data_IF_795130075251
#
_entry.id   IF_795130075251
#
_cell.length_a   1.000
_cell.length_b   1.000
_cell.length_c   1.000
_cell.angle_alpha   90.00
_cell.angle_beta   90.00
_cell.angle_gamma   90.00
#
_symmetry.space_group_name_H-M   'P 1'
#
loop_
_entity.id
_entity.type
_entity.pdbx_description
1 polymer ?
#
# COMPACT_ATOMS: atom_id res chain seq x y z
N UNK A 1 -28.37 -6.21 -49.38
CA UNK A 1 -27.54 -5.72 -48.48
C UNK A 1 -27.76 -6.83 -47.22
N UNK A 2 -26.37 -7.62 -47.22
CA UNK A 2 -26.10 -8.44 -46.40
C UNK A 2 -25.34 -7.76 -44.81
N UNK A 3 -26.20 -8.04 -43.83
CA UNK A 3 -25.78 -7.06 -42.33
C UNK A 3 -24.41 -8.51 -42.28
N UNK A 4 -23.66 -8.62 -42.41
CA UNK A 4 -22.19 -9.12 -41.76
C UNK A 4 -22.47 -9.19 -40.09
N UNK A 5 -23.30 -9.48 -39.20
CA UNK A 5 -22.67 -9.39 -37.88
C UNK A 5 -21.50 -10.44 -37.58
N UNK A 6 -20.22 -9.09 -37.22
CA UNK A 6 -19.05 -9.50 -36.50
C UNK A 6 -19.63 -10.21 -35.43
N UNK A 7 -19.25 -11.59 -35.30
CA UNK A 7 -18.74 -12.36 -33.73
C UNK A 7 -18.05 -11.25 -33.00
N UNK A 8 -18.34 -10.13 -32.63
CA UNK A 8 -17.57 -10.05 -31.24
C UNK A 8 -17.66 -10.98 -29.83
N UNK A 9 -16.66 -11.81 -29.72
CA UNK A 9 -16.86 -12.50 -28.94
C UNK A 9 -16.54 -11.99 -27.28
N UNK A 10 -17.36 -12.47 -26.32
CA UNK A 10 -16.82 -11.35 -25.40
C UNK A 10 -16.13 -11.88 -24.30
N UNK A 11 -15.31 -10.68 -24.56
CA UNK A 11 -13.76 -11.12 -23.90
C UNK A 11 -14.10 -11.12 -22.36
N UNK A 12 -14.05 -12.32 -21.30
CA UNK A 12 -14.27 -12.75 -20.53
C UNK A 12 -13.13 -12.08 -19.48
N UNK A 13 -13.27 -11.21 -18.53
CA UNK A 13 -12.81 -10.67 -17.42
C UNK A 13 -11.68 -11.08 -16.54
N UNK A 14 -10.40 -11.09 -17.49
CA UNK A 14 -9.48 -11.42 -16.45
C UNK A 14 -9.81 -11.27 -14.98
N UNK A 15 -9.39 -12.09 -14.28
CA UNK A 15 -9.35 -11.87 -12.75
C UNK A 15 -7.80 -11.39 -12.41
N UNK A 16 -7.67 -9.99 -12.84
CA UNK A 16 -6.87 -9.56 -12.05
C UNK A 16 -6.09 -10.29 -10.70
N UNK A 17 -5.57 -11.54 -10.77
CA UNK A 17 -4.93 -12.22 -9.98
C UNK A 17 -3.20 -11.58 -9.54
N UNK A 18 -3.36 -11.45 -8.29
CA UNK A 18 -2.21 -10.98 -8.04
C UNK A 18 -0.62 -11.43 -8.84
N UNK A 19 0.46 -10.82 -9.26
CA UNK A 19 1.59 -11.43 -9.89
C UNK A 19 2.44 -11.23 -8.47
N UNK A 20 3.78 -12.45 -8.95
CA UNK A 20 4.83 -12.13 -8.29
C UNK A 20 5.66 -11.82 -9.22
N UNK A 21 6.40 -10.76 -8.91
CA UNK A 21 7.05 -9.75 -9.67
C UNK A 21 8.94 -9.90 -9.51
N UNK A 22 9.57 -10.53 -10.38
CA UNK A 22 10.99 -10.19 -10.20
C UNK A 22 11.85 -9.06 -9.91
N UNK A 23 12.60 -9.11 -9.82
CA UNK A 23 13.80 -7.99 -9.79
C UNK A 23 13.94 -7.35 -11.30
N UNK A 24 13.88 -7.60 -12.37
CA UNK A 24 14.50 -7.52 -13.44
C UNK A 24 12.65 -7.20 -13.99
N UNK A 25 11.85 -7.27 -13.49
CA UNK A 25 10.46 -6.77 -13.74
C UNK A 25 9.98 -5.33 -13.21
N UNK A 26 10.12 -5.54 -12.11
CA UNK A 26 9.97 -4.16 -11.22
C UNK A 26 11.05 -3.14 -11.96
N UNK A 27 12.51 -3.55 -11.97
CA UNK A 27 13.35 -2.41 -12.88
C UNK A 27 12.54 -2.20 -14.56
N UNK A 28 11.88 -2.94 -14.88
CA UNK A 28 11.57 -2.53 -16.60
C UNK A 28 9.72 -1.94 -16.14
N UNK A 29 9.44 -2.21 -15.64
CA UNK A 29 7.98 -1.30 -14.82
C UNK A 29 8.46 0.10 -13.93
N UNK A 30 9.16 0.56 -13.35
CA UNK A 30 9.59 1.90 -12.81
C UNK A 30 10.83 2.14 -13.54
N UNK A 31 10.87 1.66 -15.08
CA UNK A 31 12.31 2.09 -15.59
C UNK A 31 12.03 3.89 -16.10
N UNK A 32 12.92 4.78 -15.76
CA UNK A 32 12.99 6.26 -15.56
C UNK A 32 11.96 6.63 -14.68
N UNK A 33 11.31 5.62 -13.49
CA UNK A 33 10.18 6.29 -12.72
C UNK A 33 10.83 7.02 -11.43
N UNK A 34 10.07 8.06 -10.78
CA UNK A 34 10.79 8.75 -9.71
C UNK A 34 9.32 8.45 -8.82
N UNK A 35 9.22 7.42 -8.06
CA UNK A 35 8.15 6.95 -7.01
C UNK A 35 8.38 7.55 -5.39
N UNK A 36 7.56 8.46 -5.09
CA UNK A 36 7.47 8.94 -3.59
C UNK A 36 6.50 8.02 -2.74
N UNK A 37 7.40 7.26 -1.31
CA UNK A 37 6.31 6.58 -0.45
C UNK A 37 5.99 7.31 0.79
N UNK A 38 5.22 7.67 1.01
CA UNK A 38 4.95 8.70 2.54
C UNK A 38 3.92 7.86 3.57
N UNK A 39 4.50 7.54 5.04
CA UNK A 39 3.46 7.10 5.81
C UNK A 39 4.42 6.67 7.22
N UNK A 40 4.09 5.57 7.82
CA UNK A 40 4.68 5.48 8.95
C UNK A 40 5.98 4.18 8.76
N UNK A 41 6.10 3.49 9.76
CA UNK A 41 6.65 2.43 9.39
C UNK A 41 6.58 1.20 9.10
N UNK A 42 5.41 1.02 8.64
CA UNK A 42 4.82 0.13 7.78
C UNK A 42 4.99 0.33 6.32
N UNK A 43 4.81 1.97 5.78
CA UNK A 43 5.47 2.26 4.69
C UNK A 43 6.97 2.53 4.84
N UNK A 44 7.67 2.49 5.85
CA UNK A 44 9.45 2.29 5.69
C UNK A 44 9.66 1.01 5.32
N UNK A 45 8.90 0.23 5.61
CA UNK A 45 8.88 -1.39 5.53
C UNK A 45 8.78 -1.44 4.14
N UNK A 46 7.76 -1.06 3.49
CA UNK A 46 7.04 -0.52 1.80
C UNK A 46 8.19 -0.58 1.17
N UNK A 47 8.76 0.87 1.26
CA UNK A 47 9.80 1.30 0.96
C UNK A 47 11.37 0.31 0.92
N UNK A 48 11.58 0.08 2.08
CA UNK A 48 12.98 -1.10 2.08
C UNK A 48 12.97 -2.28 1.40
N UNK A 49 11.06 -3.26 0.99
CA UNK A 49 11.40 -3.71 0.45
C UNK A 49 11.03 -4.06 -1.40
N UNK A 50 10.76 -2.56 -1.41
CA UNK A 50 10.84 -1.86 -2.66
C UNK A 50 12.18 -1.55 -3.32
N UNK A 51 12.85 -1.00 -2.38
CA UNK A 51 14.58 -1.12 -3.12
C UNK A 51 15.35 -2.38 -2.73
N UNK A 52 14.80 -3.32 -1.56
CA UNK A 52 15.79 -4.56 -2.37
C UNK A 52 15.07 -5.14 -3.17
N UNK A 53 14.22 -4.79 -3.59
CA UNK A 53 13.68 -6.07 -5.14
C UNK A 53 14.18 -4.81 -6.30
N UNK A 54 14.37 -3.61 -6.14
CA UNK A 54 14.97 -3.05 -7.03
C UNK A 54 16.26 -3.59 -7.73
N UNK A 55 17.17 -4.04 -6.35
CA UNK A 55 18.22 -4.70 -6.93
C UNK A 55 18.37 -6.29 -6.95
N UNK A 56 17.76 -7.19 -6.55
CA UNK A 56 17.78 -8.44 -6.22
C UNK A 56 16.47 -9.13 -5.48
N UNK A 57 16.26 -10.42 -6.01
CA UNK A 57 15.42 -11.23 -5.66
C UNK A 57 14.73 -11.82 -4.27
N UNK A 58 15.68 -11.12 -3.42
CA UNK A 58 15.79 -11.76 -1.86
C UNK A 58 14.33 -11.04 -1.20
N UNK A 59 13.94 -11.36 0.09
CA UNK A 59 12.97 -10.78 1.12
C UNK A 59 14.32 -10.09 2.03
N UNK A 60 13.86 -9.33 2.25
CA UNK A 60 14.40 -8.07 4.16
C UNK A 60 14.55 -9.65 4.68
N UNK A 61 15.69 -8.85 6.13
CA UNK A 61 15.60 -10.30 6.73
C UNK A 61 15.01 -9.35 7.79
N UNK A 62 14.48 -9.99 9.06
CA UNK A 62 14.13 -9.56 10.23
C UNK A 62 14.97 -8.49 11.14
N UNK A 63 16.10 -8.41 10.63
CA UNK A 63 17.30 -7.32 11.37
C UNK A 63 17.20 -5.87 10.56
N UNK A 64 16.90 -6.23 9.14
CA UNK A 64 16.77 -4.83 8.19
C UNK A 64 15.22 -4.44 8.58
N UNK A 65 13.81 -5.10 9.00
CA UNK A 65 12.58 -4.62 8.78
C UNK A 65 12.68 -3.93 10.13
N UNK A 66 13.23 -4.30 11.21
CA UNK A 66 13.35 -3.53 12.83
C UNK A 66 14.31 -2.55 13.03
N UNK A 67 15.45 -2.16 11.82
CA UNK A 67 16.26 -1.42 11.43
C UNK A 67 15.44 -0.13 10.96
N UNK A 68 15.64 1.56 11.94
CA UNK A 68 14.86 2.44 11.73
C UNK A 68 16.40 3.63 11.67
N UNK A 69 15.96 4.73 10.79
CA UNK A 69 17.09 5.66 10.39
C UNK A 69 18.32 5.57 10.17
N UNK A 70 18.78 4.48 10.00
CA UNK A 70 20.17 3.72 9.70
C UNK A 70 20.55 5.05 8.35
N UNK A 71 21.85 5.65 8.45
CA UNK A 71 22.47 6.34 7.52
C UNK A 71 22.30 5.94 5.68
N UNK A 72 22.49 4.38 6.00
CA UNK A 72 22.07 3.67 4.69
C UNK A 72 21.54 2.38 4.80
N UNK A 73 20.62 2.05 3.94
CA UNK A 73 19.98 0.80 3.76
C UNK A 73 20.03 0.39 2.23
N UNK A 74 21.03 -0.62 2.05
CA UNK A 74 21.00 -1.32 0.03
C UNK A 74 21.39 -0.73 -0.65
N UNK A 75 22.26 0.31 -0.52
CA UNK A 75 22.55 1.64 -1.09
C UNK A 75 22.32 2.52 -1.71
N UNK A 76 20.69 3.32 -0.38
CA UNK A 76 20.04 3.93 -0.27
C UNK A 76 21.22 5.16 0.54
N UNK A 77 20.81 6.12 0.98
CA UNK A 77 20.80 7.18 1.70
C UNK A 77 20.03 7.65 2.44
N UNK A 78 20.35 8.11 4.19
CA UNK A 78 19.50 9.12 4.94
C UNK A 78 19.49 9.75 3.97
N UNK A 79 18.51 11.14 4.27
CA UNK A 79 18.46 12.28 3.41
C UNK A 79 18.71 13.15 4.68
N UNK A 80 17.81 12.80 5.29
CA UNK A 80 17.25 14.15 6.65
C UNK A 80 16.66 12.98 7.68
N UNK A 81 16.75 13.36 8.83
CA UNK A 81 15.84 12.59 10.06
C UNK A 81 17.34 11.47 10.95
N UNK A 82 16.67 10.59 11.36
CA UNK A 82 16.94 9.07 11.50
C UNK A 82 18.15 9.83 12.57
N UNK A 83 19.39 8.68 12.14
CA UNK A 83 20.53 8.98 12.77
C UNK A 83 21.08 10.29 11.97
N UNK A 84 21.05 11.04 11.27
CA UNK A 84 21.30 12.81 11.08
C UNK A 84 20.64 13.47 12.64
N UNK A 85 19.53 12.91 13.34
CA UNK A 85 19.32 13.49 14.32
C UNK A 85 18.95 13.07 15.32
N UNK A 86 17.55 13.49 16.19
CA UNK A 86 17.58 12.34 17.42
C UNK A 86 16.89 11.01 16.95
N UNK A 87 16.85 10.28 17.14
CA UNK A 87 16.26 8.94 17.22
C UNK A 87 15.60 9.03 18.30
N UNK A 88 13.98 8.91 18.29
CA UNK A 88 12.91 8.93 19.28
C UNK A 88 11.75 8.67 18.42
N UNK A 89 10.40 8.26 19.36
CA UNK A 89 9.45 7.58 19.14
C UNK A 89 8.24 8.58 19.23
N UNK A 90 8.67 9.96 18.96
CA UNK A 90 7.81 10.92 19.22
C UNK A 90 6.76 11.65 17.90
N UNK A 91 5.92 12.73 17.54
CA UNK A 91 5.05 12.95 16.66
C UNK A 91 6.16 14.20 15.95
N UNK A 92 7.45 14.50 16.65
CA UNK A 92 8.26 15.10 15.51
C UNK A 92 9.27 14.36 14.86
N UNK A 93 9.43 13.04 15.27
CA UNK A 93 10.24 12.01 14.64
C UNK A 93 10.53 12.43 12.66
N UNK A 94 11.51 12.49 12.45
CA UNK A 94 11.16 12.65 11.10
C UNK A 94 12.18 11.32 10.80
N UNK A 95 12.31 10.98 9.04
CA UNK A 95 13.20 10.02 8.27
C UNK A 95 13.02 10.08 7.01
N UNK A 96 14.02 10.80 6.23
CA UNK A 96 13.72 10.83 4.71
C UNK A 96 14.86 9.93 4.19
N UNK A 97 14.24 9.36 3.22
CA UNK A 97 14.98 8.23 2.79
C UNK A 97 14.92 8.10 0.90
N UNK A 98 16.19 7.89 0.31
CA UNK A 98 16.05 8.25 -1.08
C UNK A 98 17.10 6.97 -1.64
N UNK A 99 16.83 6.31 -2.57
CA UNK A 99 17.19 5.46 -3.37
C UNK A 99 17.42 5.97 -4.75
N UNK A 100 18.80 6.05 -5.24
CA UNK A 100 19.14 5.67 -6.87
C UNK A 100 19.84 5.09 -7.28
N UNK A 101 19.36 4.37 -8.23
CA UNK A 101 20.02 3.31 -9.25
C UNK A 101 21.41 3.56 -9.42
N UNK A 102 22.47 2.75 -9.20
CA UNK A 102 23.60 3.16 -9.78
C UNK A 102 23.82 3.73 -11.56
N UNK A 103 22.48 3.43 -12.21
CA UNK A 103 22.28 3.23 -13.88
C UNK A 103 21.29 4.55 -13.81
N UNK A 104 21.00 5.38 -12.81
CA UNK A 104 20.28 6.50 -12.86
C UNK A 104 18.65 6.48 -13.03
N UNK A 105 18.96 5.42 -13.58
CA UNK A 105 16.93 5.34 -14.09
C UNK A 105 16.27 5.08 -13.23
N UNK A 106 15.94 4.54 -11.40
CA UNK A 106 15.32 3.68 -10.66
C UNK A 106 15.36 5.41 -9.43
N UNK A 107 14.81 5.88 -9.30
CA UNK A 107 14.63 7.42 -8.19
C UNK A 107 13.24 6.53 -7.22
N UNK A 108 13.60 6.32 -5.69
CA UNK A 108 12.44 5.85 -5.23
C UNK A 108 13.06 6.78 -3.50
N UNK A 109 11.90 7.78 -3.09
CA UNK A 109 12.17 8.28 -2.04
C UNK A 109 11.22 8.13 -0.91
N UNK A 110 11.21 7.87 0.34
CA UNK A 110 10.79 7.82 1.53
C UNK A 110 10.32 9.04 2.46
N UNK A 111 9.32 9.42 3.09
CA UNK A 111 8.75 10.24 3.66
C UNK A 111 8.18 9.79 5.22
N UNK A 112 8.81 9.52 6.06
CA UNK A 112 8.25 9.40 7.38
C UNK A 112 7.14 10.33 8.32
N UNK A 113 5.87 9.80 7.74
CA UNK A 113 4.60 10.86 8.73
C UNK A 113 4.51 10.34 9.55
N UNK A 114 4.08 11.00 10.69
CA UNK A 114 3.50 11.03 12.00
C UNK A 114 2.44 11.72 11.76
N UNK A 115 1.85 12.38 10.77
CA UNK A 115 -0.24 12.89 10.66
C UNK A 115 0.24 12.97 9.11
N UNK A 116 -1.28 12.64 8.95
CA UNK A 116 -1.80 12.67 7.64
C UNK A 116 -1.67 14.04 6.90
N UNK A 117 -1.85 15.27 7.35
CA UNK A 117 -1.84 16.83 7.31
C UNK A 117 -0.81 17.61 8.26
N UNK A 118 0.52 18.04 7.83
CA UNK A 118 1.01 19.00 8.77
C UNK A 118 1.74 19.64 8.25
N UNK A 119 2.26 20.93 8.65
CA UNK A 119 3.22 21.92 8.52
C UNK A 119 4.98 21.05 7.82
N UNK A 120 5.01 20.08 7.91
CA UNK A 120 6.57 18.96 7.65
C UNK A 120 5.58 18.70 6.42
N UNK A 121 4.75 17.86 6.31
CA UNK A 121 3.74 17.27 5.08
C UNK A 121 3.58 18.53 3.49
N UNK A 122 3.39 20.09 4.33
CA UNK A 122 3.17 21.18 2.94
C UNK A 122 4.69 21.05 2.75
N UNK A 123 5.98 21.01 3.34
CA UNK A 123 7.26 21.03 3.23
C UNK A 123 7.81 19.98 1.95
N UNK A 124 7.11 18.90 2.19
CA UNK A 124 7.31 17.82 1.33
C UNK A 124 6.41 18.10 0.20
N UNK A 125 5.59 18.89 0.12
CA UNK A 125 4.33 19.23 -0.83
C UNK A 125 5.06 20.21 -1.68
N UNK A 126 5.99 21.20 -0.91
CA UNK A 126 6.49 22.53 -1.99
C UNK A 126 7.59 21.58 -2.57
N UNK A 127 8.86 20.57 -1.87
CA UNK A 127 9.50 19.80 -2.68
C UNK A 127 9.44 19.09 -3.97
N UNK A 128 7.68 18.50 -3.89
CA UNK A 128 7.64 17.43 -4.63
C UNK A 128 7.16 18.70 -6.09
N UNK A 129 6.93 20.08 -5.54
CA UNK A 129 6.26 21.10 -6.73
C UNK A 129 7.63 21.39 -7.48
N UNK A 130 8.53 22.04 -6.62
CA UNK A 130 9.51 22.64 -7.36
C UNK A 130 10.57 21.51 -7.56
N UNK A 131 10.99 20.38 -7.30
CA UNK A 131 11.69 19.05 -7.10
C UNK A 131 11.30 18.30 -8.61
N UNK A 132 12.09 17.22 -8.65
CA UNK A 132 11.64 16.44 -9.93
C UNK A 132 10.00 15.81 -9.37
N UNK A 133 9.42 15.72 -10.37
CA UNK A 133 7.99 15.56 -10.67
C UNK A 133 7.59 14.15 -10.14
N UNK A 134 6.95 13.48 -9.38
CA UNK A 134 6.78 12.19 -9.17
C UNK A 134 5.61 11.28 -10.18
N UNK A 135 6.23 10.10 -10.28
CA UNK A 135 5.58 9.23 -11.56
C UNK A 135 4.41 8.93 -10.71
N UNK A 136 4.86 8.19 -9.31
CA UNK A 136 4.08 7.32 -8.57
C UNK A 136 3.92 7.99 -7.11
N UNK A 137 2.92 8.10 -6.38
CA UNK A 137 3.27 8.35 -5.07
C UNK A 137 2.03 7.47 -4.23
N UNK A 138 2.84 6.45 -3.66
CA UNK A 138 2.17 5.75 -2.30
C UNK A 138 1.56 6.01 -1.08
N UNK A 139 0.64 6.39 -0.71
CA UNK A 139 0.37 6.71 1.14
C UNK A 139 -0.33 6.07 1.50
N UNK A 140 0.12 5.90 3.16
CA UNK A 140 -0.81 5.57 4.05
C UNK A 140 -0.41 6.51 5.20
N UNK A 141 -1.55 6.98 5.81
CA UNK A 141 -1.30 7.89 6.89
C UNK A 141 -2.70 7.15 7.91
N UNK A 142 -2.81 6.67 8.66
CA UNK A 142 -3.92 6.08 9.94
C UNK A 142 -3.23 5.91 11.08
N UNK A 143 -2.66 4.89 10.63
CA UNK A 143 -2.46 4.42 11.90
C UNK A 143 -1.97 5.74 13.55
N UNK A 144 -0.87 6.64 12.73
CA UNK A 144 -0.57 7.46 13.59
C UNK A 144 -1.42 8.46 13.98
N UNK A 145 -2.27 9.11 13.03
CA UNK A 145 -3.49 9.82 13.39
C UNK A 145 -4.25 9.58 14.13
N UNK A 146 -4.85 8.17 14.10
CA UNK A 146 -5.92 8.18 14.97
C UNK A 146 -5.31 7.31 16.64
N UNK A 147 -3.75 6.78 16.83
CA UNK A 147 -2.86 6.31 17.85
C UNK A 147 -2.44 7.60 18.87
N UNK A 148 -2.41 8.66 18.30
CA UNK A 148 -1.15 9.98 18.74
C UNK A 148 -1.51 10.79 19.15
N UNK A 149 -2.57 11.38 18.72
CA UNK A 149 -3.57 12.98 18.79
C UNK A 149 -4.32 13.28 19.84
N UNK A 150 -4.72 12.09 20.77
CA UNK A 150 -5.69 12.54 21.99
C UNK A 150 -6.89 12.05 20.82
N UNK A 151 -8.16 12.28 22.07
CA UNK A 151 -9.58 11.84 22.14
C UNK A 151 -9.99 11.89 20.98
N UNK A 152 -9.58 13.00 20.56
CA UNK A 152 -10.93 13.55 19.01
C UNK A 152 -9.54 13.07 17.96
N UNK A 153 -8.97 11.92 17.71
CA UNK A 153 -7.85 12.00 16.77
C UNK A 153 -9.02 11.68 15.24
N UNK A 154 -9.83 11.14 15.56
CA UNK A 154 -10.26 10.54 14.41
C UNK A 154 -11.35 11.72 13.93
N UNK A 155 -11.54 12.69 14.63
CA UNK A 155 -12.34 13.87 14.17
C UNK A 155 -11.28 14.91 13.23
N UNK A 156 -9.89 15.16 13.98
CA UNK A 156 -9.25 15.69 13.35
C UNK A 156 -8.30 14.91 11.87
N UNK A 157 -8.84 13.68 11.95
CA UNK A 157 -7.79 12.78 10.93
C UNK A 157 -8.78 13.08 10.18
N UNK A 158 -10.28 13.01 10.03
CA UNK A 158 -10.80 13.17 8.93
C UNK A 158 -10.84 14.68 7.73
N UNK A 159 -10.96 15.95 9.13
CA UNK A 159 -10.48 17.29 8.65
C UNK A 159 -9.16 17.35 7.71
N UNK A 160 -8.28 16.72 8.19
CA UNK A 160 -6.59 16.44 7.41
C UNK A 160 -6.77 15.51 6.35
N UNK A 161 -7.43 14.32 6.42
CA UNK A 161 -7.76 13.87 5.03
C UNK A 161 -8.40 15.14 4.12
N UNK A 162 -9.24 15.17 4.17
CA UNK A 162 -9.88 16.49 3.13
C UNK A 162 -8.89 17.60 2.85
N UNK A 163 -8.17 17.94 3.61
CA UNK A 163 -7.08 19.03 3.35
C UNK A 163 -5.86 18.54 2.67
N UNK A 164 -5.24 17.39 3.10
CA UNK A 164 -4.20 16.53 2.11
C UNK A 164 -4.85 16.41 0.70
N UNK A 165 -6.03 15.32 0.75
CA UNK A 165 -6.38 15.67 -0.82
C UNK A 165 -6.93 16.71 -1.37
N UNK A 166 -7.01 17.43 -1.36
CA UNK A 166 -7.20 18.69 -1.98
C UNK A 166 -5.67 19.19 -2.29
N UNK A 167 -4.86 19.17 -1.21
CA UNK A 167 -3.86 19.42 -1.64
C UNK A 167 -2.79 19.09 -2.47
N UNK A 168 -2.89 17.26 -2.79
CA UNK A 168 -2.02 16.61 -3.68
C UNK A 168 -2.50 16.72 -5.21
N UNK A 169 -4.02 16.82 -4.93
CA UNK A 169 -4.59 17.21 -6.42
C UNK A 169 -4.04 18.37 -7.12
N UNK A 170 -3.70 19.48 -6.43
CA UNK A 170 -3.24 20.70 -6.50
C UNK A 170 -1.62 20.73 -6.74
N UNK A 171 -1.02 19.96 -6.19
CA UNK A 171 0.74 19.63 -6.18
C UNK A 171 1.26 18.75 -7.28
N UNK A 172 0.23 17.56 -7.06
CA UNK A 172 0.87 16.70 -8.17
C UNK A 172 0.56 16.96 -9.57
N UNK A 173 1.05 16.35 -10.47
CA UNK A 173 1.27 16.74 -11.84
C UNK A 173 0.08 15.70 -11.81
N UNK A 174 -0.98 16.31 -13.33
CA UNK A 174 -1.63 15.12 -13.60
C UNK A 174 -1.14 13.51 -13.83
N UNK A 175 0.50 13.29 -14.56
CA UNK A 175 0.55 12.05 -15.04
C UNK A 175 1.11 11.54 -13.85
N UNK A 176 1.04 11.95 -12.63
CA UNK A 176 1.37 11.12 -10.95
C UNK A 176 0.28 10.06 -10.74
N UNK A 177 0.62 8.94 -11.26
CA UNK A 177 -0.55 7.87 -10.03
C UNK A 177 -0.56 8.14 -8.81
N UNK A 178 -1.45 8.57 -8.39
CA UNK A 178 -1.44 8.71 -6.88
C UNK A 178 -2.41 7.47 -6.43
N UNK A 179 -1.46 6.27 -5.49
CA UNK A 179 -2.16 5.20 -4.29
C UNK A 179 -2.40 5.41 -3.22
N UNK A 180 -3.30 5.45 -2.51
CA UNK A 180 -4.24 5.49 -1.48
C UNK A 180 -4.38 3.86 -0.62
N UNK A 181 -3.16 3.93 0.20
CA UNK A 181 -2.88 2.68 0.91
C UNK A 181 -4.10 2.28 1.77
N UNK A 182 -4.83 1.38 2.16
CA UNK A 182 -5.90 1.43 3.74
C UNK A 182 -4.66 0.92 4.36
N UNK A 183 -4.89 1.32 5.93
CA UNK A 183 -4.28 0.29 7.03
C UNK A 183 -4.43 -0.96 6.94
N UNK A 184 -3.17 -1.70 7.26
CA UNK A 184 -3.47 -3.13 7.42
C UNK A 184 -3.77 -3.61 9.10
N UNK A 185 -4.28 -4.70 8.67
CA UNK A 185 -5.36 -5.04 10.03
C UNK A 185 -4.70 -5.08 11.65
N UNK A 186 -5.38 -4.34 12.23
CA UNK A 186 -4.48 -4.25 13.66
C UNK A 186 -4.70 -5.81 14.55
N UNK A 187 -3.89 -6.52 15.05
CA UNK A 187 -3.84 -7.43 16.24
C UNK A 187 -4.93 -7.15 17.02
N UNK A 188 -5.23 -8.10 18.13
CA UNK A 188 -6.07 -7.93 19.24
C UNK A 188 -5.56 -7.29 20.24
N UNK A 189 -4.34 -7.51 20.49
CA UNK A 189 -3.41 -6.95 21.41
C UNK A 189 -2.43 -5.73 20.52
N UNK A 190 -2.76 -4.26 20.61
CA UNK A 190 -1.30 -3.36 20.54
C UNK A 190 -0.47 -3.35 21.50
N UNK A 191 0.92 -3.57 20.95
CA UNK A 191 2.02 -3.42 21.98
C UNK A 191 3.36 -2.31 21.47
N UNK A 192 4.19 -2.05 22.67
CA UNK A 192 5.48 -1.71 22.04
C UNK A 192 5.20 0.37 22.05
N UNK A 193 6.20 0.55 21.62
CA UNK A 193 6.24 1.80 21.49
C UNK A 193 5.10 2.74 20.81
N UNK A 194 4.22 2.25 19.81
CA UNK A 194 3.01 2.54 19.51
C UNK A 194 1.94 3.55 19.56
N UNK A 195 1.73 3.04 20.84
CA UNK A 195 0.66 3.33 22.00
C UNK A 195 1.03 4.33 22.79
N UNK A 196 1.15 5.45 23.58
CA UNK A 196 1.47 6.27 24.00
C UNK A 196 1.03 5.95 25.10
N UNK A 197 1.73 5.29 26.87
CA UNK A 197 1.01 5.17 27.73
C UNK A 197 -0.30 5.70 28.82
N UNK A 198 0.48 6.93 28.13
CA UNK A 198 -1.13 7.81 28.28
C UNK A 198 -2.62 7.77 27.45
N UNK A 199 -2.24 6.79 26.81
CA UNK A 199 -3.76 6.93 25.19
C UNK A 199 -3.65 5.58 25.37
N UNK A 200 -3.31 4.51 26.07
CA UNK A 200 -3.61 2.88 26.32
C UNK A 200 -5.17 2.62 26.83
N UNK A 201 -6.04 3.73 27.41
CA UNK A 201 -6.79 3.49 27.52
C UNK A 201 -8.03 3.32 26.11
N UNK A 202 -7.63 4.13 25.05
CA UNK A 202 -7.91 4.39 23.75
C UNK A 202 -7.19 2.73 22.71
N UNK A 203 -6.98 2.00 23.23
CA UNK A 203 -6.34 0.85 22.57
C UNK A 203 -7.36 0.04 22.28
N UNK A 204 -8.64 -0.25 23.11
CA UNK A 204 -9.66 -1.07 23.34
C UNK A 204 -10.46 -0.83 21.59
N UNK A 205 -10.87 0.89 21.55
CA UNK A 205 -11.22 1.45 20.41
C UNK A 205 -10.83 1.19 18.73
N UNK A 206 -9.40 1.17 19.06
CA UNK A 206 -8.04 1.76 18.02
C UNK A 206 -8.16 0.62 16.75
N UNK A 207 -8.84 -0.51 16.86
CA UNK A 207 -8.97 -1.81 15.79
C UNK A 207 -10.18 -1.15 15.05
N UNK A 208 -11.62 -1.04 15.43
CA UNK A 208 -12.34 -0.01 15.01
C UNK A 208 -12.23 1.36 14.63
N UNK A 209 -11.86 2.16 15.12
CA UNK A 209 -11.01 3.56 14.32
C UNK A 209 -10.40 3.09 12.87
N UNK A 210 -9.35 2.11 13.18
CA UNK A 210 -8.98 1.98 11.76
C UNK A 210 -9.94 1.43 10.82
N UNK A 211 -10.77 0.91 11.06
CA UNK A 211 -11.69 0.43 10.43
C UNK A 211 -12.14 1.39 9.75
N UNK A 212 -12.87 2.28 10.22
CA UNK A 212 -13.53 3.56 9.98
C UNK A 212 -12.36 4.65 9.27
N UNK A 213 -11.73 4.91 9.89
CA UNK A 213 -10.61 5.75 9.15
C UNK A 213 -10.68 5.41 7.80
N UNK A 214 -9.97 4.06 7.26
CA UNK A 214 -9.83 3.24 6.10
C UNK A 214 -11.30 3.52 5.50
N UNK A 215 -12.41 3.32 5.66
CA UNK A 215 -13.56 3.74 5.18
C UNK A 215 -13.98 4.94 4.19
N UNK A 216 -13.55 5.76 5.19
CA UNK A 216 -13.82 7.68 5.65
C UNK A 216 -12.63 7.41 4.62
N UNK A 217 -11.19 7.24 4.70
CA UNK A 217 -10.09 7.60 3.66
C UNK A 217 -10.24 7.01 2.08
N UNK A 218 -10.97 5.75 2.26
CA UNK A 218 -10.85 5.18 0.94
C UNK A 218 -12.51 6.09 -0.36
N UNK A 219 -13.17 6.26 0.84
CA UNK A 219 -14.45 6.83 0.01
C UNK A 219 -13.92 8.00 -0.29
N UNK A 220 -13.19 9.27 0.47
CA UNK A 220 -12.66 10.83 0.15
C UNK A 220 -11.63 10.20 -1.27
N UNK A 221 -11.10 8.86 -1.04
CA UNK A 221 -9.62 9.03 -2.18
C UNK A 221 -10.88 8.94 -3.90
N UNK A 222 -12.02 8.05 -3.45
CA UNK A 222 -12.61 7.78 -4.71
C UNK A 222 -13.35 8.79 -5.23
N UNK A 223 -13.52 9.94 -4.25
CA UNK A 223 -14.47 11.68 -4.68
C UNK A 223 -12.97 12.32 -5.26
N UNK A 224 -11.91 12.26 -4.73
CA UNK A 224 -10.63 12.75 -5.27
C UNK A 224 -10.23 11.84 -6.85
N UNK A 225 -10.89 11.15 -7.17
CA UNK A 225 -10.04 9.99 -8.41
C UNK A 225 -8.95 8.99 -7.91
N UNK A 226 -8.41 8.83 -7.02
CA UNK A 226 -7.28 8.41 -6.60
C UNK A 226 -7.56 7.36 -6.27
N UNK A 227 -6.47 6.01 -6.69
CA UNK A 227 -5.91 4.78 -6.30
C UNK A 227 -6.38 4.46 -5.31
N UNK A 228 -6.85 3.18 -4.87
CA UNK A 228 -6.84 2.76 -3.37
C UNK A 228 -6.25 1.36 -3.81
N UNK A 229 -5.44 1.10 -2.54
CA UNK A 229 -5.53 -0.29 -2.31
C UNK A 229 -6.25 -0.87 -0.84
N UNK A 230 -6.47 -1.69 -0.90
CA UNK A 230 -7.01 -2.06 0.26
C UNK A 230 -6.38 -3.30 0.81
N UNK A 231 -5.51 -2.89 1.58
CA UNK A 231 -4.48 -3.67 2.23
C UNK A 231 -5.10 -4.63 3.48
N UNK A 232 -6.15 -3.96 4.03
CA UNK A 232 -7.21 -4.66 5.37
C UNK A 232 -7.53 -5.82 4.72
N UNK A 233 -8.41 -4.98 3.70
CA UNK A 233 -8.88 -6.85 2.87
C UNK A 233 -8.17 -7.73 2.85
N UNK A 234 -7.14 -7.87 2.05
CA UNK A 234 -5.43 -8.49 1.48
C UNK A 234 -5.00 -9.29 2.58
N UNK A 235 -5.09 -8.70 3.91
CA UNK A 235 -4.09 -9.04 5.01
C UNK A 235 -5.12 -9.74 6.10
N UNK A 236 -6.34 -9.54 6.23
CA UNK A 236 -7.34 -9.85 7.22
C UNK A 236 -7.19 -11.29 7.38
N UNK A 237 -7.08 -12.27 6.83
CA UNK A 237 -6.51 -13.58 7.07
C UNK A 237 -5.57 -13.76 7.43
N UNK A 238 -4.12 -13.13 7.26
CA UNK A 238 -2.58 -13.42 7.26
C UNK A 238 -2.19 -13.35 8.53
N UNK A 239 -3.34 -13.42 9.56
CA UNK A 239 -2.59 -13.44 10.71
C UNK A 239 -1.05 -13.64 11.09
N UNK A 240 -0.88 -15.01 10.57
CA UNK A 240 0.91 -15.73 11.02
C UNK A 240 1.56 -14.60 11.04
N UNK A 241 1.55 -13.46 9.79
CA UNK A 241 2.28 -13.10 9.37
C UNK A 241 2.95 -11.64 10.38
N UNK A 242 1.61 -11.46 10.98
CA UNK A 242 1.74 -10.07 11.94
C UNK A 242 2.66 -10.78 13.11
N UNK A 243 3.45 -9.67 13.52
CA UNK A 243 4.27 -9.84 14.85
C UNK A 243 3.63 -9.27 15.89
N UNK A 244 3.84 -10.18 16.88
CA UNK A 244 3.02 -10.54 18.80
C UNK A 244 2.96 -9.03 18.75
N UNK A 245 3.48 -7.22 18.53
CA UNK A 245 3.15 -6.14 18.61
C UNK A 245 1.95 -5.90 18.27
N UNK A 246 1.49 -6.58 17.53
CA UNK A 246 0.08 -6.26 17.04
C UNK A 246 -0.44 -5.32 15.57
N UNK A 247 0.81 -4.40 15.09
CA UNK A 247 1.16 -3.49 14.22
C UNK A 247 2.13 -4.17 13.17
N UNK A 248 2.60 -4.34 13.22
CA UNK A 248 4.11 -4.64 12.69
C UNK A 248 3.83 -5.65 11.50
N UNK A 249 4.72 -6.32 10.44
CA UNK A 249 4.30 -7.44 9.69
C UNK A 249 5.95 -7.93 9.25
N UNK A 250 5.56 -9.22 9.28
CA UNK A 250 7.16 -9.79 8.53
C UNK A 250 7.45 -9.40 6.85
N UNK A 251 8.82 -10.24 6.70
CA UNK A 251 9.07 -9.86 5.31
C UNK A 251 8.51 -10.78 4.29
N UNK A 252 7.63 -11.53 4.87
CA UNK A 252 6.45 -12.06 3.13
C UNK A 252 5.57 -11.59 2.84
N UNK A 253 4.91 -10.38 4.21
CA UNK A 253 3.78 -9.39 4.25
C UNK A 253 3.93 -8.58 3.12
N UNK A 254 5.39 -8.23 3.95
CA UNK A 254 5.55 -7.09 2.84
C UNK A 254 6.24 -7.53 1.46
N UNK A 255 6.70 -7.90 1.02
CA UNK A 255 6.83 -8.73 0.25
C UNK A 255 5.33 -9.16 -0.72
N UNK A 256 4.26 -9.72 -0.43
CA UNK A 256 3.09 -9.71 -0.95
C UNK A 256 2.41 -8.19 -1.12
N UNK A 257 2.69 -7.34 -0.18
CA UNK A 257 2.42 -6.19 -0.42
C UNK A 257 2.72 -5.54 -1.48
N UNK A 258 3.93 -5.51 -1.71
CA UNK A 258 5.03 -5.16 -2.79
C UNK A 258 4.40 -5.49 -4.31
N UNK A 259 3.90 -6.60 -4.26
CA UNK A 259 3.27 -7.25 -5.46
C UNK A 259 1.89 -6.98 -5.80
N UNK A 260 0.99 -6.65 -4.67
CA UNK A 260 -0.31 -6.48 -4.88
C UNK A 260 -0.24 -5.13 -5.68
N UNK A 261 1.14 -3.64 -4.74
CA UNK A 261 1.15 -2.88 -5.47
C UNK A 261 1.45 -2.31 -6.77
N UNK A 262 2.35 -3.35 -7.41
CA UNK A 262 3.53 -3.48 -8.28
C UNK A 262 2.43 -4.02 -9.40
N UNK A 263 1.32 -4.97 -9.06
CA UNK A 263 0.18 -5.60 -9.89
C UNK A 263 -0.58 -3.83 -10.22
N UNK A 264 -1.16 -3.37 -8.86
CA UNK A 264 -1.67 -2.15 -9.26
C UNK A 264 -1.45 -1.28 -10.15
N UNK A 265 -0.20 -0.77 -9.78
CA UNK A 265 0.56 0.20 -10.86
C UNK A 265 0.73 -0.48 -12.07
N UNK A 266 1.08 -1.81 -12.63
CA UNK A 266 1.66 -2.44 -14.10
C UNK A 266 -0.16 -2.16 -14.69
N UNK A 267 -1.05 -2.89 -14.04
CA UNK A 267 -2.54 -2.16 -14.82
C UNK A 267 -2.84 -0.64 -15.04
N UNK A 268 -2.69 -0.08 -13.70
CA UNK A 268 -2.48 1.49 -13.59
C UNK A 268 -2.31 1.81 -15.40
N UNK A 269 -1.08 1.72 -15.76
CA UNK A 269 -0.21 2.33 -16.81
C UNK A 269 -0.48 1.30 -17.89
N UNK A 270 -1.25 0.30 -17.78
CA UNK A 270 -1.36 -0.55 -18.70
C UNK A 270 -0.44 -1.30 -19.45
N UNK A 271 0.68 -1.68 -18.57
CA UNK A 271 1.78 -2.46 -18.61
C UNK A 271 1.24 -4.24 -19.04
N UNK A 272 1.74 -4.81 -19.58
CA UNK A 272 0.84 -6.31 -19.52
C UNK A 272 1.87 -6.73 -18.50
N UNK A 273 1.13 -7.59 -17.41
CA UNK A 273 2.08 -8.47 -16.45
C UNK A 273 2.55 -9.59 -17.19
N UNK A 274 3.39 -10.50 -16.40
CA UNK A 274 4.32 -11.01 -16.58
C UNK A 274 3.35 -12.52 -16.56
N UNK A 275 3.08 -13.30 -17.71
CA UNK A 275 2.17 -14.46 -18.29
C UNK A 275 3.09 -15.21 -17.06
N UNK A 276 2.59 -15.65 -15.95
CA UNK A 276 3.39 -17.25 -15.27
C UNK A 276 2.24 -17.82 -15.48
N UNK A 277 2.36 -19.27 -15.80
CA UNK A 277 1.40 -20.25 -16.18
C UNK A 277 1.40 -21.03 -14.47
N UNK A 278 0.19 -19.93 -13.75
CA UNK A 278 -0.02 -20.48 -12.62
C UNK A 278 -1.38 -21.31 -12.76
N UNK A 279 -1.21 -22.43 -12.29
CA UNK A 279 -2.43 -24.03 -12.49
C UNK A 279 -3.12 -23.23 -11.96
N UNK A 280 -4.19 -22.87 -13.21
CA UNK A 280 -5.90 -22.47 -12.72
C UNK A 280 -6.20 -23.09 -11.49
N UNK A 281 -7.20 -22.62 -10.64
CA UNK A 281 -7.40 -23.27 -9.26
C UNK A 281 -6.61 -23.09 -7.77
N UNK A 282 -5.80 -22.61 -7.67
CA UNK A 282 -5.88 -22.17 -6.54
C UNK A 282 -5.80 -21.04 -6.09
N UNK A 283 -6.57 -21.08 -4.72
CA UNK A 283 -7.28 -19.93 -3.42
C UNK A 283 -5.90 -18.67 -3.65
N UNK A 284 -6.20 -17.60 -3.83
CA UNK A 284 -5.45 -16.68 -3.09
C UNK A 284 -5.78 -16.45 -1.85
N UNK A 285 -4.86 -16.26 -0.92
CA UNK A 285 -3.22 -16.61 -0.87
C UNK A 285 -2.90 -17.26 -1.27
N UNK A 286 -2.29 -18.09 -2.11
CA UNK A 286 -1.62 -19.13 -2.20
C UNK A 286 -1.46 -20.04 -0.95
N UNK A 287 -1.15 -21.66 -0.77
CA UNK A 287 -1.47 -21.99 -0.23
C UNK A 287 -0.32 -22.49 1.09
N UNK A 288 1.01 -22.11 0.18
CA UNK A 288 2.08 -21.63 1.19
C UNK A 288 2.81 -20.40 1.80
N UNK A 289 1.44 -19.47 1.52
CA UNK A 289 1.63 -18.26 1.92
C UNK A 289 0.52 -18.60 3.72
N UNK A 290 0.13 -19.61 3.76
CA UNK A 290 -0.59 -20.18 5.16
C UNK A 290 0.14 -21.07 5.66
N UNK A 291 1.26 -22.08 5.02
CA UNK A 291 1.91 -22.87 5.67
C UNK A 291 3.40 -22.32 5.69
N UNK A 292 3.57 -21.83 7.05
CA UNK A 292 4.73 -21.44 7.32
C UNK A 292 5.14 -22.07 8.68
N UNK A 293 5.80 -23.35 8.55
CA UNK A 293 6.09 -23.67 10.06
C UNK A 293 7.11 -23.10 10.86
N UNK A 294 6.38 -22.18 12.37
CA UNK A 294 7.31 -21.43 13.04
C UNK A 294 8.68 -22.17 13.87
N UNK A 295 9.33 -23.20 13.76
CA UNK A 295 10.30 -24.10 14.16
C UNK A 295 11.94 -23.57 14.03
N UNK A 296 12.32 -22.89 12.94
CA UNK A 296 13.29 -22.69 12.90
C UNK A 296 14.46 -21.55 12.85
N UNK A 297 13.75 -20.42 13.77
CA UNK A 297 14.31 -18.92 13.75
C UNK A 297 14.68 -18.94 15.55
N UNK A 298 14.16 -19.94 16.18
CA UNK A 298 15.31 -19.52 17.64
C UNK A 298 16.35 -20.29 18.39
N UNK A 299 17.00 -19.40 17.60
CA UNK A 299 18.34 -19.24 18.47
C UNK A 299 18.80 -17.69 18.72
N UNK A 300 18.49 -17.58 19.79
CA UNK A 300 18.51 -16.39 20.66
C UNK A 300 19.67 -16.66 21.91
N UNK A 301 21.01 -15.96 20.93
CA UNK A 301 21.97 -15.61 22.28
C UNK A 301 21.67 -14.86 23.93
N UNK A 302 21.54 -15.43 24.72
CA UNK A 302 21.46 -15.28 26.10
C UNK A 302 22.74 -14.63 26.74
N UNK A 303 22.83 -13.30 26.32
CA UNK A 303 23.62 -12.30 27.07
C UNK A 303 23.09 -10.92 27.61
N UNK A 304 22.75 -10.65 28.69
CA UNK A 304 22.58 -9.59 29.04
C UNK A 304 21.51 -9.63 30.32
N UNK A 305 22.01 -9.41 31.63
CA UNK A 305 21.54 -9.99 33.33
C UNK A 305 20.79 -8.74 33.76
N UNK A 306 19.39 -9.69 34.22
CA UNK A 306 19.17 -9.44 35.97
C UNK A 306 18.43 -10.56 36.07
N UNK A 307 18.85 -10.93 37.41
CA UNK A 307 17.98 -12.07 38.26
C UNK A 307 17.58 -11.60 39.54
N UNK A 308 16.63 -12.10 40.49
CA UNK A 308 16.23 -13.34 40.68
C UNK A 308 14.79 -13.69 41.24
N UNK A 309 13.84 -15.07 40.57
CA UNK A 309 13.53 -15.90 41.04
C UNK A 309 11.90 -15.82 41.22
N UNK A 310 10.82 -16.19 40.37
CA UNK A 310 10.01 -16.94 41.08
C UNK A 310 9.73 -18.36 40.02
N UNK A 311 9.62 -19.54 40.58
CA UNK A 311 9.68 -20.54 39.86
C UNK A 311 8.01 -20.88 39.80
N UNK A 312 7.49 -20.72 38.96
CA UNK A 312 5.91 -20.88 38.19
C UNK A 312 6.11 -22.48 38.00
N UNK A 313 5.55 -23.69 38.08
CA UNK A 313 5.00 -24.84 37.98
C UNK A 313 3.71 -24.40 37.44
N UNK A 314 3.78 -25.11 35.48
CA UNK A 314 2.20 -25.01 35.03
C UNK A 314 1.84 -26.23 35.64
N UNK A 315 0.52 -26.01 36.46
CA UNK A 315 -0.62 -27.32 36.26
C UNK A 315 -1.06 -27.52 35.31
N UNK A 316 -1.88 -28.88 35.26
CA UNK A 316 -2.53 -29.57 34.13
C UNK A 316 -3.36 -28.71 33.58
N UNK A 317 -3.45 -28.70 31.53
CA UNK A 317 -4.64 -28.44 31.34
C UNK A 317 -5.56 -28.95 31.15
N UNK A 318 -7.10 -28.61 31.25
CA UNK A 318 -7.90 -29.32 31.07
C UNK A 318 -8.41 -29.74 29.71
N UNK A 319 -9.19 -31.28 29.12
CA UNK A 319 -9.33 -31.70 27.83
C UNK A 319 -10.05 -30.92 27.22
N UNK A 320 -10.24 -31.15 25.71
CA UNK A 320 -10.88 -30.17 24.85
C UNK A 320 -12.58 -30.94 24.58
N UNK A 321 -13.24 -30.06 24.75
CA UNK A 321 -14.99 -30.16 24.07
C UNK A 321 -14.59 -30.39 22.73
N UNK A 322 -15.62 -31.18 21.88
CA UNK A 322 -15.45 -31.42 20.55
C UNK A 322 -16.56 -30.24 19.88
N UNK A 323 -16.25 -29.15 18.84
CA UNK A 323 -17.44 -28.82 18.16
C UNK A 323 -17.68 -29.49 16.67
N UNK A 324 -18.71 -29.10 15.98
CA UNK A 324 -19.47 -29.81 14.98
C UNK A 324 -18.77 -29.20 13.82
N UNK A 325 -18.40 -30.04 12.73
CA UNK A 325 -18.26 -29.63 11.49
C UNK A 325 -19.33 -29.13 10.47
N UNK A 326 -18.43 -28.28 9.44
CA UNK A 326 -19.14 -27.33 9.00
C UNK A 326 -19.79 -27.80 7.69
N UNK A 327 -21.44 -26.80 7.43
CA UNK A 327 -21.44 -26.90 6.10
C UNK A 327 -22.02 -25.67 5.33
N UNK A 328 -21.47 -24.89 4.39
CA UNK A 328 -21.64 -23.49 3.61
C UNK A 328 -20.67 -22.97 3.32
N UNK A 329 -20.27 -23.16 1.85
CA UNK A 329 -19.88 -22.73 0.47
C UNK A 329 -20.00 -21.08 0.47
N UNK A 330 -19.16 -20.39 0.62
CA UNK A 330 -19.11 -18.88 -0.16
C UNK A 330 -18.23 -18.63 -0.47
N UNK A 331 -18.76 -18.24 -1.87
CA UNK A 331 -17.89 -17.47 -3.24
C UNK A 331 -16.62 -16.70 -3.01
N UNK A 332 -15.67 -16.47 -3.63
CA UNK A 332 -14.78 -15.95 -3.31
C UNK A 332 -15.35 -14.10 -3.77
N UNK A 333 -13.88 -13.32 -3.91
CA UNK A 333 -14.29 -11.72 -4.20
C UNK A 333 -13.73 -11.39 -5.34
N UNK A 334 -14.33 -10.36 -5.74
CA UNK A 334 -13.95 -9.69 -7.11
C UNK A 334 -13.52 -7.92 -7.19
N UNK A 335 -13.01 -7.58 -8.30
CA UNK A 335 -12.47 -6.43 -8.81
C UNK A 335 -13.76 -5.40 -9.61
N UNK A 336 -13.97 -4.45 -9.07
CA UNK A 336 -15.18 -4.11 -9.60
C UNK A 336 -14.71 -3.20 -11.09
N UNK A 337 -15.66 -2.95 -12.03
CA UNK A 337 -14.94 -1.55 -13.90
C UNK A 337 -16.91 -1.92 -13.80
N UNK A 338 -16.91 -0.73 -14.18
CA UNK A 338 -18.12 0.11 -14.31
C UNK A 338 -18.85 -0.41 -15.64
N UNK A 339 -20.20 -0.54 -16.25
CA UNK A 339 -21.94 -0.33 -16.03
C UNK A 339 -22.27 -1.15 -17.10
N UNK A 340 -23.84 -0.95 -17.07
CA UNK A 340 -24.83 -1.17 -16.11
C UNK A 340 -26.03 -1.83 -15.83
N UNK A 341 -26.76 -2.08 -14.53
CA UNK A 341 -27.89 -2.68 -13.98
C UNK A 341 -27.77 -4.33 -12.93
N UNK A 342 -27.53 -3.93 -12.02
CA UNK A 342 -28.12 -5.01 -10.83
C UNK A 342 -26.44 -6.00 -10.49
N UNK A 343 -26.39 -5.93 -9.16
CA UNK A 343 -25.15 -5.94 -7.73
C UNK A 343 -24.88 -7.03 -7.23
N UNK A 344 -23.46 -7.07 -7.10
CA UNK A 344 -23.32 -8.03 -5.25
C UNK A 344 -22.50 -6.94 -4.56
N UNK A 345 -22.60 -7.18 -3.42
CA UNK A 345 -22.03 -6.37 -2.35
C UNK A 345 -20.90 -6.89 -1.50
N UNK A 346 -19.82 -5.64 -1.85
CA UNK A 346 -18.80 -5.41 -1.01
C UNK A 346 -19.39 -4.76 0.33
N UNK A 347 -19.10 -4.99 1.52
CA UNK A 347 -19.18 -3.88 2.60
C UNK A 347 -19.57 -2.76 2.68
N UNK A 348 -18.06 -2.49 1.98
CA UNK A 348 -17.84 -0.37 1.44
C UNK A 348 -18.50 -0.40 0.20
N UNK A 349 -19.13 -0.69 -0.17
CA UNK A 349 -19.82 -0.25 -1.25
C UNK A 349 -20.24 0.91 -1.51
N UNK A 350 -19.47 2.51 -1.93
CA UNK A 350 -19.52 3.99 -2.22
C UNK A 350 -20.08 3.97 -3.60
N UNK A 351 -21.70 4.50 -3.54
CA UNK A 351 -22.50 4.66 -5.24
C UNK A 351 -21.61 6.24 -4.98
N UNK A 352 -20.96 6.25 -6.59
CA UNK A 352 -20.62 7.37 -7.16
C UNK A 352 -21.88 8.49 -7.20
N UNK A 353 -21.45 9.70 -6.23
CA UNK A 353 -22.60 10.66 -6.34
C UNK A 353 -21.92 11.90 -7.21
N UNK A 354 -22.95 11.76 -8.59
CA UNK A 354 -22.76 12.47 -9.58
C UNK A 354 -22.96 14.14 -9.11
N UNK A 355 -21.63 14.97 -8.59
CA UNK A 355 -21.12 15.99 -9.27
C UNK A 355 -19.83 16.44 -9.52
N UNK A 356 -20.30 17.73 -10.52
CA UNK A 356 -19.25 18.22 -11.05
C UNK A 356 -18.11 18.43 -10.56
N UNK A 357 -17.30 17.57 -10.57
CA UNK A 357 -15.63 17.84 -9.98
C UNK A 357 -14.54 17.82 -11.28
N UNK A 358 -13.45 18.53 -11.02
CA UNK A 358 -12.74 19.06 -12.13
C UNK A 358 -12.13 17.63 -12.78
N UNK A 359 -11.79 17.49 -14.06
CA UNK A 359 -11.49 15.95 -14.49
C UNK A 359 -10.01 15.55 -14.10
N UNK A 360 -9.43 15.09 -13.45
CA UNK A 360 -8.36 13.99 -13.26
C UNK A 360 -8.86 12.60 -13.64
N UNK A 361 -8.87 12.50 -15.25
CA UNK A 361 -8.97 11.34 -15.59
C UNK A 361 -8.44 10.23 -14.92
N UNK A 362 -8.67 9.27 -14.78
CA UNK A 362 -8.01 7.35 -14.14
C UNK A 362 -7.12 7.41 -15.58
N UNK A 363 -6.32 7.19 -15.28
CA UNK A 363 -4.50 6.96 -16.25
C UNK A 363 -5.39 5.98 -17.03
N UNK A 364 -5.76 4.61 -17.15
CA UNK A 364 -6.33 3.65 -18.26
C UNK A 364 -7.95 4.51 -19.29
N UNK A 365 -8.24 5.55 -18.76
CA UNK A 365 -8.76 6.00 -19.70
C UNK A 365 -8.30 7.63 -20.45
N UNK A 366 -6.75 8.07 -19.91
CA UNK A 366 -5.85 8.88 -20.47
C UNK A 366 -5.50 8.24 -21.27
N UNK A 367 -4.42 6.91 -22.10
CA UNK A 367 -4.83 6.58 -22.75
C UNK A 367 -5.62 5.96 -24.03
N UNK A 368 -6.66 6.02 -23.56
CA UNK A 368 -7.63 6.03 -24.71
C UNK A 368 -7.86 7.49 -25.15
N UNK A 369 -8.08 8.45 -24.62
CA UNK A 369 -7.63 10.30 -25.05
C UNK A 369 -6.83 10.51 -26.01
N UNK A 370 -5.80 10.19 -25.60
CA UNK A 370 -4.56 10.57 -26.47
C UNK A 370 -4.33 9.80 -28.28
N UNK A 371 -5.05 8.62 -27.76
CA UNK A 371 -5.09 7.54 -29.01
C UNK A 371 -6.14 8.38 -29.72
N UNK A 372 -7.25 8.69 -29.40
CA UNK A 372 -7.88 9.57 -30.08
C UNK A 372 -7.86 10.95 -30.78
N UNK A 373 -6.92 11.75 -29.94
CA UNK A 373 -6.20 13.00 -30.62
C UNK A 373 -5.65 12.92 -31.87
N UNK A 374 -4.67 11.40 -31.45
CA UNK A 374 -3.57 11.52 -33.20
C UNK A 374 -4.25 10.87 -34.06
N UNK A 375 -5.46 10.58 -34.09
CA UNK A 375 -5.98 10.26 -35.83
C UNK A 375 -6.53 11.20 -36.44
N UNK A 376 -5.87 12.42 -36.52
CA UNK A 376 -6.51 13.37 -37.73
C UNK A 376 -5.70 12.91 -38.74
N UNK A 377 -6.13 12.95 -40.18
CA UNK A 377 -5.71 12.67 -41.02
C UNK A 377 -4.50 13.91 -41.74
N UNK A 378 -3.17 13.93 -42.25
CA UNK A 378 -2.87 15.00 -42.94
C UNK A 378 -3.66 15.40 -44.10
N UNK A 379 -3.01 16.83 -43.79
CA UNK A 379 -3.64 17.80 -44.28
C UNK A 379 -3.67 17.34 -46.18
N UNK A 380 -4.07 17.15 -47.26
CA UNK A 380 -3.95 16.89 -48.54
C UNK A 380 -3.01 18.34 -48.74
N UNK A 381 -1.94 18.25 -49.55
CA UNK A 381 -1.36 19.14 -50.44
C UNK A 381 -2.10 19.31 -51.51
N UNK A 382 -2.61 20.43 -51.11
CA UNK A 382 -3.50 20.73 -52.94
C UNK A 382 -2.71 21.54 -53.76
N UNK A 383 -2.07 20.76 -54.99
CA UNK A 383 -1.78 21.39 -56.14
C UNK A 383 -2.78 22.80 -56.88
N UNK A 384 -1.68 23.83 -57.07
CA UNK A 384 -2.47 25.20 -57.59
C UNK A 384 -1.79 25.09 -59.15
N UNK A 385 -2.70 25.17 -60.17
CA UNK A 385 -2.67 25.53 -61.51
C UNK A 385 -2.86 26.98 -61.48
N UNK A 386 -1.55 27.87 -62.56
CA UNK A 386 -1.77 29.55 -63.05
C UNK A 386 -0.37 29.82 -62.49
#
# INVERSE_FOLDING_TARGET
MVFCLENEEPRLPLRSAMVHFQASEVQQLLHNKFVVILGDSIQRAVYKDLVLLLQRDSLLTAAQLKAKGELSFEQDQLVAGGQLGELHNGTQYREVRQFCSGSGHHLVRFYFLTRVYSEYLEGVLEELTYGPAPDLVIINSCLWDLSRYGRCSMESYRENLERVFVRMDQVLPDSCLLVWNMAMPLGERVTGGFLLPELQPLAGSLRRDVVEGNFYSATLAGDHCFDVLDLHFHFRHAVQHRHRDGVHWDQHAHRHLSHLLLTHVADAWGVELPKRDYPSGQPFPPHEFFNYNSTEDFSMSSHLGCGPGVNFVPGPLPPPVPGPVPHGQHRGPVVHRGMPRCAPSSPYHVPRMGGPCRQRLRHSDRLIHTNKLDRQPPAHSGTWPG
#
